data_IF_456838913959
#
_entry.id   IF_456838913959
#
_cell.length_a   1.000
_cell.length_b   1.000
_cell.length_c   1.000
_cell.angle_alpha   90.00
_cell.angle_beta   90.00
_cell.angle_gamma   90.00
#
_symmetry.space_group_name_H-M   'P 1'
#
loop_
_entity.id
_entity.type
_entity.pdbx_description
1 polymer ?
#
# COMPACT_ATOMS: atom_id res chain seq x y z
N UNK A 1 -22.36 18.97 20.16
CA UNK A 1 -22.75 18.20 19.07
C UNK A 1 -21.00 17.64 18.84
N UNK A 2 -21.36 16.16 19.34
CA UNK A 2 -20.12 15.19 19.06
C UNK A 2 -20.56 14.57 17.93
N UNK A 3 -20.02 14.38 16.36
CA UNK A 3 -20.27 13.75 15.66
C UNK A 3 -19.36 12.31 15.51
N UNK A 4 -19.92 11.47 16.04
CA UNK A 4 -18.98 10.19 16.04
C UNK A 4 -19.33 9.47 14.78
N UNK A 5 -18.56 9.48 13.40
CA UNK A 5 -18.22 8.73 12.30
C UNK A 5 -18.94 7.43 12.63
N UNK A 6 -19.96 7.18 12.16
CA UNK A 6 -21.02 5.73 12.12
C UNK A 6 -20.22 4.69 11.73
N UNK A 7 -19.18 4.72 11.25
CA UNK A 7 -18.71 3.80 10.48
C UNK A 7 -18.13 2.56 11.63
N UNK A 8 -18.87 1.36 11.21
CA UNK A 8 -18.69 0.17 11.62
C UNK A 8 -17.04 0.04 11.76
N UNK A 9 -16.17 -0.76 12.53
CA UNK A 9 -14.77 -1.33 12.76
C UNK A 9 -14.59 -2.23 11.61
N UNK A 10 -13.64 -1.76 10.76
CA UNK A 10 -13.04 -2.34 9.02
C UNK A 10 -12.04 -3.22 9.93
N UNK A 11 -12.19 -4.41 9.51
CA UNK A 11 -11.00 -5.62 9.62
C UNK A 11 -10.26 -5.26 8.47
N UNK A 12 -8.98 -4.80 8.58
CA UNK A 12 -8.02 -4.89 7.39
C UNK A 12 -7.30 -6.29 7.30
N UNK A 13 -7.37 -7.11 6.02
CA UNK A 13 -6.64 -8.23 5.97
C UNK A 13 -5.69 -7.92 4.65
N UNK A 14 -4.19 -8.45 4.72
CA UNK A 14 -3.48 -8.59 3.88
C UNK A 14 -3.61 -9.86 2.87
N UNK A 15 -4.07 -8.75 1.92
CA UNK A 15 -4.45 -9.54 0.43
C UNK A 15 -3.35 -9.99 -0.40
N UNK A 16 -2.03 -9.59 -0.31
CA UNK A 16 -1.35 -10.00 -1.18
C UNK A 16 -0.09 -8.64 -0.39
N UNK A 17 1.63 -9.07 -0.95
CA UNK A 17 2.55 -8.30 -0.84
C UNK A 17 3.17 -8.18 -2.42
N UNK A 18 3.63 -7.13 -2.97
CA UNK A 18 3.99 -7.08 -4.60
C UNK A 18 5.30 -5.76 -4.41
N UNK A 19 6.08 -6.60 -5.29
CA UNK A 19 7.51 -5.62 -5.53
C UNK A 19 8.23 -5.15 -4.60
N UNK A 20 8.87 -6.14 -3.57
CA UNK A 20 9.44 -6.27 -2.62
C UNK A 20 10.86 -5.82 -3.44
N UNK A 21 11.62 -5.04 -3.11
CA UNK A 21 12.87 -4.48 -3.70
C UNK A 21 13.87 -4.12 -2.42
N UNK A 22 15.18 -5.07 -2.22
CA UNK A 22 16.18 -4.90 -1.49
C UNK A 22 16.99 -3.69 -2.15
N UNK A 23 17.35 -2.97 -2.00
CA UNK A 23 18.07 -2.09 -2.80
C UNK A 23 19.33 -2.11 -2.16
N UNK A 24 19.91 -2.13 -1.01
CA UNK A 24 21.15 -2.58 -0.83
C UNK A 24 20.64 -3.71 0.67
N UNK A 25 21.73 -3.89 1.22
CA UNK A 25 21.86 -5.10 2.40
C UNK A 25 21.70 -3.87 3.64
N UNK A 26 20.48 -5.00 4.55
CA UNK A 26 19.99 -4.42 5.43
C UNK A 26 21.35 -4.63 6.91
N UNK A 27 21.60 -3.65 7.44
CA UNK A 27 22.45 -3.88 8.48
C UNK A 27 21.17 -3.97 10.14
N UNK A 28 22.13 -4.13 10.93
CA UNK A 28 21.40 -4.29 12.33
C UNK A 28 22.00 -3.66 13.17
N UNK A 29 23.16 -2.69 12.50
CA UNK A 29 24.36 -1.83 13.54
C UNK A 29 23.73 -0.61 13.68
N UNK A 30 22.62 -0.10 12.54
CA UNK A 30 21.81 0.93 12.80
C UNK A 30 20.75 0.90 12.86
N UNK A 31 20.21 2.02 12.98
CA UNK A 31 18.83 2.38 13.01
C UNK A 31 18.01 2.28 11.55
N UNK A 32 16.82 1.35 11.77
CA UNK A 32 16.14 1.40 10.67
C UNK A 32 14.61 2.20 10.85
N UNK A 33 14.57 3.65 9.96
CA UNK A 33 13.51 4.17 9.80
C UNK A 33 12.59 3.44 8.83
N UNK A 34 11.55 2.69 9.18
CA UNK A 34 9.96 2.44 8.47
C UNK A 34 9.09 3.32 7.77
N UNK A 35 8.64 4.00 6.81
CA UNK A 35 7.86 4.36 6.33
C UNK A 35 6.69 3.85 5.55
N UNK A 36 4.92 4.17 5.92
CA UNK A 36 4.61 3.57 5.13
C UNK A 36 3.05 4.87 4.73
N UNK A 37 3.23 4.39 3.62
CA UNK A 37 2.42 5.82 2.95
C UNK A 37 1.19 5.12 1.87
N UNK A 38 -0.22 5.44 1.99
CA UNK A 38 -1.50 4.95 1.31
C UNK A 38 -0.73 5.56 -0.04
N UNK A 39 -1.02 4.77 -0.90
CA UNK A 39 -0.27 5.22 -2.52
C UNK A 39 -1.61 5.08 -3.44
N UNK A 40 -2.56 4.18 -2.97
CA UNK A 40 -4.32 3.99 -3.90
C UNK A 40 -5.47 3.51 -3.22
N UNK A 41 -6.74 3.54 -3.35
CA UNK A 41 -7.26 3.37 -2.91
C UNK A 41 -8.80 3.08 -3.97
N UNK A 42 -9.30 1.78 -3.31
CA UNK A 42 -10.23 1.13 -4.45
C UNK A 42 -11.58 1.25 -3.73
N UNK A 43 -12.60 0.03 -3.89
CA UNK A 43 -13.92 0.44 -3.13
C UNK A 43 -13.40 -0.14 -2.19
N UNK A 44 -13.01 -1.14 -1.47
CA UNK A 44 -12.61 -2.04 -0.14
C UNK A 44 -10.88 -2.34 -0.32
N UNK A 45 -10.47 -2.17 -1.27
CA UNK A 45 -8.81 -2.25 -1.68
C UNK A 45 -8.09 -1.43 -1.43
N UNK A 46 -6.95 -1.17 -0.45
CA UNK A 46 -5.79 -0.39 0.04
C UNK A 46 -4.49 -0.98 -0.74
N UNK A 47 -3.79 0.23 -1.03
CA UNK A 47 -2.06 -0.08 -1.49
C UNK A 47 -1.47 0.85 -0.58
N UNK A 48 -1.00 0.23 -0.13
CA UNK A 48 0.34 0.80 1.22
C UNK A 48 1.90 0.47 0.87
N UNK A 49 2.75 1.80 0.39
CA UNK A 49 3.58 1.33 -0.12
C UNK A 49 4.80 2.01 1.34
N UNK A 50 5.45 0.88 1.34
CA UNK A 50 6.13 0.67 2.69
C UNK A 50 7.59 0.70 2.27
N UNK A 51 8.38 1.85 3.32
CA UNK A 51 9.70 2.37 2.33
C UNK A 51 10.74 2.09 4.00
N UNK A 52 11.40 1.13 3.66
CA UNK A 52 12.65 0.88 5.05
C UNK A 52 13.98 1.63 4.44
N UNK A 53 14.20 3.04 5.25
CA UNK A 53 15.28 3.49 5.11
C UNK A 53 16.31 2.95 6.50
N UNK A 54 17.91 3.09 6.16
CA UNK A 54 19.18 3.19 6.56
C UNK A 54 20.01 3.78 6.64
N UNK A 55 20.51 4.64 7.59
CA UNK A 55 21.73 5.77 7.13
C UNK A 55 22.90 5.54 8.17
N UNK A 56 24.08 5.59 7.35
CA UNK A 56 25.05 5.36 7.97
C UNK A 56 25.73 6.82 8.86
N UNK A 57 25.29 8.08 8.54
CA UNK A 57 25.64 8.89 9.37
C UNK A 57 24.56 9.77 9.37
N UNK A 58 24.65 10.25 10.75
CA UNK A 58 23.53 11.91 11.09
C UNK A 58 23.71 12.78 9.75
N UNK A 59 22.28 13.12 9.04
CA UNK A 59 22.70 13.88 7.85
C UNK A 59 22.78 13.26 6.72
N UNK A 60 22.83 12.02 6.31
CA UNK A 60 22.55 11.88 4.59
C UNK A 60 21.37 12.00 3.82
N UNK A 61 21.67 12.22 2.36
CA UNK A 61 20.08 12.68 1.94
C UNK A 61 19.34 11.33 1.99
N UNK A 62 18.06 12.03 2.00
CA UNK A 62 17.15 10.63 2.26
C UNK A 62 16.93 10.10 1.27
N UNK A 63 17.20 9.97 -0.20
CA UNK A 63 17.00 9.19 -1.17
C UNK A 63 18.03 7.94 -1.55
N UNK A 64 19.28 8.21 -0.81
CA UNK A 64 20.10 7.26 -0.77
C UNK A 64 20.20 6.18 0.43
N UNK A 65 19.50 6.55 1.50
CA UNK A 65 19.08 6.17 2.61
C UNK A 65 18.23 4.81 2.52
N UNK A 66 17.22 4.76 1.34
CA UNK A 66 16.25 4.15 1.02
C UNK A 66 16.96 2.49 0.87
N UNK A 67 16.97 1.55 1.82
CA UNK A 67 17.16 -0.12 1.78
C UNK A 67 16.54 -0.74 1.21
N UNK A 68 15.00 -0.54 1.22
CA UNK A 68 13.81 -1.46 1.06
C UNK A 68 12.60 -1.06 0.45
N UNK A 69 12.09 -1.21 -0.42
CA UNK A 69 10.95 -0.74 -0.76
C UNK A 69 9.73 -2.20 -1.42
N UNK A 70 8.42 -1.79 -0.86
CA UNK A 70 7.59 -3.15 -0.90
C UNK A 70 6.20 -2.14 -1.33
N UNK A 71 5.31 -3.22 -1.46
CA UNK A 71 3.84 -2.25 -1.77
C UNK A 71 3.07 -3.38 -1.24
N UNK A 72 2.34 -3.08 -0.60
CA UNK A 72 1.26 -4.06 0.85
C UNK A 72 -0.30 -3.89 0.22
N UNK A 73 -0.95 -4.73 0.09
CA UNK A 73 -2.18 -4.49 -0.72
C UNK A 73 -3.03 -5.25 0.12
N UNK A 74 -3.77 -4.33 0.69
CA UNK A 74 -4.67 -4.80 2.10
C UNK A 74 -6.15 -4.45 1.40
N UNK A 75 -7.17 -5.38 2.22
CA UNK A 75 -8.31 -5.28 1.88
C UNK A 75 -9.28 -5.35 3.17
N UNK A 76 -10.57 -4.33 3.21
CA UNK A 76 -11.30 -4.05 4.11
C UNK A 76 -12.72 -4.50 4.32
N UNK A 77 -12.69 -5.48 5.54
CA UNK A 77 -13.68 -6.52 6.31
C UNK A 77 -14.65 -6.14 6.02
N UNK A 78 -15.88 -6.35 6.57
CA UNK A 78 -16.62 -5.64 7.74
C UNK A 78 -16.46 -7.40 8.84
N UNK A 79 -16.58 -6.69 10.23
CA UNK A 79 -16.05 -7.43 11.17
C UNK A 79 -16.69 -8.11 11.56
N UNK A 80 -18.18 -8.53 11.07
CA UNK A 80 -19.20 -9.22 12.07
C UNK A 80 -19.61 -10.19 10.31
N UNK A 81 -19.78 -10.20 9.16
CA UNK A 81 -20.29 -10.70 8.20
C UNK A 81 -19.02 -11.30 7.27
N UNK A 82 -17.92 -10.40 7.57
CA UNK A 82 -16.59 -10.88 6.89
C UNK A 82 -16.90 -10.69 5.49
N UNK A 83 -17.51 -9.49 4.24
CA UNK A 83 -17.70 -9.51 3.28
C UNK A 83 -16.80 -8.30 3.00
N UNK A 84 -16.50 -8.04 1.91
CA UNK A 84 -15.93 -6.86 1.82
C UNK A 84 -16.46 -4.92 1.71
N UNK A 85 -15.97 -4.46 2.54
CA UNK A 85 -16.55 -3.40 3.04
C UNK A 85 -15.80 -2.06 2.72
N UNK A 86 -16.57 -1.26 2.09
CA UNK A 86 -16.08 0.11 1.66
C UNK A 86 -15.35 0.86 2.53
N UNK A 87 -14.67 1.51 2.03
CA UNK A 87 -13.51 2.40 2.39
C UNK A 87 -13.29 3.90 1.91
N UNK A 88 -12.89 4.72 2.86
CA UNK A 88 -12.79 5.94 2.19
C UNK A 88 -11.93 6.27 1.21
N UNK A 89 -12.03 7.24 0.08
CA UNK A 89 -11.42 7.72 -0.54
C UNK A 89 -9.88 8.32 -0.61
N UNK A 90 -8.95 7.99 -1.08
CA UNK A 90 -7.78 9.04 -1.15
C UNK A 90 -7.70 10.04 -2.00
N UNK A 91 -7.92 11.41 -1.60
CA UNK A 91 -7.41 12.61 -2.48
C UNK A 91 -5.92 12.57 -2.85
N UNK A 92 -5.20 12.22 -3.69
CA UNK A 92 -4.09 12.81 -3.73
C UNK A 92 -3.67 14.27 -3.95
N UNK A 93 -2.82 15.50 -3.13
CA UNK A 93 -2.77 16.40 -3.32
C UNK A 93 -1.49 17.11 -4.16
N UNK A 94 -0.44 16.29 -3.73
CA UNK A 94 0.71 16.68 -4.46
C UNK A 94 0.85 15.89 -5.73
N UNK A 95 1.85 16.40 -6.57
CA UNK A 95 2.36 16.15 -7.80
C UNK A 95 2.96 14.33 -7.68
N UNK A 96 3.50 14.56 -7.16
CA UNK A 96 3.96 13.04 -6.72
C UNK A 96 3.55 12.13 -6.16
N UNK A 97 2.09 12.18 -5.53
CA UNK A 97 1.24 11.00 -4.61
C UNK A 97 -0.05 11.24 -6.31
N UNK A 98 -0.38 12.40 -6.53
CA UNK A 98 -1.02 11.87 -8.10
C UNK A 98 -0.34 11.21 -8.92
N UNK A 99 0.97 11.36 -9.07
CA UNK A 99 1.76 10.58 -9.86
C UNK A 99 1.52 8.61 -9.48
N UNK A 100 2.01 8.67 -8.15
CA UNK A 100 1.99 7.27 -7.49
C UNK A 100 0.84 6.76 -7.50
N UNK A 101 -0.40 7.49 -7.95
CA UNK A 101 -1.89 6.60 -7.61
C UNK A 101 -2.18 6.29 -9.36
N UNK A 102 -1.88 7.16 -10.27
CA UNK A 102 -2.13 6.45 -11.65
C UNK A 102 -0.72 5.69 -11.49
N UNK A 103 -0.26 5.91 -11.37
CA UNK A 103 0.42 4.15 -11.70
C UNK A 103 -0.05 3.06 -10.73
N UNK A 104 -0.11 3.30 -9.82
CA UNK A 104 -0.59 1.98 -9.16
C UNK A 104 -2.14 1.37 -9.48
N UNK A 105 -2.82 2.51 -10.08
CA UNK A 105 -4.52 2.13 -10.40
C UNK A 105 -3.98 1.98 -11.97
N UNK A 106 -2.92 1.43 -12.76
CA UNK A 106 -2.43 1.21 -14.05
C UNK A 106 -2.59 -0.22 -13.61
N UNK A 107 -1.27 -0.09 -12.52
CA UNK A 107 -0.77 -1.34 -12.14
C UNK A 107 -2.23 -2.36 -11.81
N UNK A 108 -2.88 -1.65 -10.88
CA UNK A 108 -4.09 -2.82 -10.29
C UNK A 108 -5.12 -3.42 -11.22
N UNK A 109 -4.95 -2.26 -12.41
CA UNK A 109 -6.17 -2.61 -13.79
C UNK A 109 -5.43 -3.62 -14.14
N UNK A 110 -4.12 -3.51 -14.62
CA UNK A 110 -3.37 -4.77 -15.64
C UNK A 110 -3.97 -5.95 -14.68
N UNK A 111 -3.43 -6.47 -13.55
CA UNK A 111 -3.15 -7.22 -12.47
C UNK A 111 -4.93 -7.75 -12.11
N UNK A 112 -6.50 -6.52 -12.12
CA UNK A 112 -7.18 -7.58 -12.62
C UNK A 112 -7.71 -8.14 -13.44
N UNK A 113 -7.19 -7.79 -14.85
CA UNK A 113 -7.54 -7.71 -16.02
C UNK A 113 -7.05 -9.56 -16.06
N UNK A 114 -5.25 -9.72 -15.83
CA UNK A 114 -4.80 -11.11 -16.16
C UNK A 114 -5.70 -11.76 -15.04
N UNK A 115 -6.20 -11.75 -14.08
CA UNK A 115 -6.38 -13.08 -13.44
C UNK A 115 -8.05 -13.06 -13.92
N UNK A 116 -9.15 -11.72 -13.90
CA UNK A 116 -10.27 -12.29 -15.11
C UNK A 116 -10.00 -12.84 -16.42
N UNK A 117 -8.85 -12.95 -16.97
CA UNK A 117 -8.80 -13.69 -17.83
C UNK A 117 -8.01 -15.11 -18.08
N UNK A 118 -7.26 -15.62 -16.64
CA UNK A 118 -7.29 -17.10 -16.41
C UNK A 118 -8.39 -17.92 -16.19
N UNK A 119 -9.49 -16.85 -15.29
CA UNK A 119 -10.65 -17.54 -14.78
C UNK A 119 -11.69 -18.00 -16.56
N UNK A 120 -11.14 -17.65 -17.19
CA UNK A 120 -12.09 -17.43 -18.65
C UNK A 120 -11.32 -18.65 -19.20
N UNK A 121 -10.25 -19.44 -19.44
CA UNK A 121 -9.62 -20.04 -20.01
C UNK A 121 -9.49 -21.80 -19.43
N UNK A 122 -9.97 -21.55 -17.70
CA UNK A 122 -10.12 -23.03 -17.05
C UNK A 122 -11.42 -22.96 -17.00
N UNK A 123 -12.53 -22.78 -18.10
CA UNK A 123 -13.91 -23.45 -18.43
C UNK A 123 -14.12 -24.06 -20.13
#
# INVERSE_FOLDING_TARGET
MMIYSTTRPLLLVTASVDKIVLKKPISVDFDLKIVGSVIWVGRSSIVLQLVVSQSEKEGSDDSDSIALAANFIFVARDSKTGKAAPVNRLSPETELEKLLFEQTEATHNLKKRKRGGELKNLK
#
